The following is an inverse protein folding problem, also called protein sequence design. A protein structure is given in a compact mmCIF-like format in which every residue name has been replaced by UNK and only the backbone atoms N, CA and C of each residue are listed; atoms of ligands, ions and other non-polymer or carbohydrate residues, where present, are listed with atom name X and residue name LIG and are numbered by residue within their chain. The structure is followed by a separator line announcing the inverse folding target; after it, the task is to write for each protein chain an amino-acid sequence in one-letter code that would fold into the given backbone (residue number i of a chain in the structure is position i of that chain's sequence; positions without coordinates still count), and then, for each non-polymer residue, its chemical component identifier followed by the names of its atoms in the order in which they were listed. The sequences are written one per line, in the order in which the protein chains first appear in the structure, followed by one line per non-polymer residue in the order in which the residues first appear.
data_IF_594261004421
#
_entry.id   IF_594261004421
#
_cell.length_a   1.000
_cell.length_b   1.000
_cell.length_c   1.000
_cell.angle_alpha   90.00
_cell.angle_beta   90.00
_cell.angle_gamma   90.00
#
_symmetry.space_group_name_H-M   'P 1'
#
loop_
_entity.id
_entity.type
_entity.pdbx_description
1 polymer ?
#
# COMPACT_ATOMS: atom_id res chain seq x y z
N UNK A 1 -20.53 27.76 -19.26
CA UNK A 1 -19.65 27.13 -17.88
C UNK A 1 -20.23 25.78 -17.29
N UNK A 2 -19.61 24.91 -17.93
CA UNK A 2 -20.41 23.27 -17.93
C UNK A 2 -19.07 22.64 -16.65
N UNK A 3 -19.86 21.89 -15.51
CA UNK A 3 -20.34 21.03 -14.66
C UNK A 3 -19.14 20.41 -14.24
N UNK A 4 -18.83 20.50 -13.26
CA UNK A 4 -17.86 19.89 -12.50
C UNK A 4 -18.89 18.53 -12.20
N UNK A 5 -18.28 17.34 -12.44
CA UNK A 5 -19.25 16.07 -12.18
C UNK A 5 -19.38 15.79 -10.67
N UNK A 6 -20.62 16.03 -9.84
CA UNK A 6 -20.90 15.93 -8.65
C UNK A 6 -19.68 14.61 -8.46
N UNK A 7 -19.31 14.97 -7.41
CA UNK A 7 -18.35 14.22 -6.08
C UNK A 7 -19.06 13.21 -5.68
N UNK A 8 -18.94 11.91 -6.24
CA UNK A 8 -19.86 10.97 -5.96
C UNK A 8 -18.98 10.39 -3.94
N UNK A 9 -19.42 10.74 -2.65
CA UNK A 9 -18.54 10.44 -2.05
C UNK A 9 -18.83 9.20 -1.34
N UNK A 10 -19.79 8.24 -1.72
CA UNK A 10 -20.23 7.04 -1.35
C UNK A 10 -19.24 6.21 -2.22
N UNK A 11 -18.99 6.49 -3.29
CA UNK A 11 -17.80 5.43 -4.24
C UNK A 11 -16.27 5.94 -4.37
N UNK A 12 -16.46 7.24 -3.93
CA UNK A 12 -15.08 7.80 -3.53
C UNK A 12 -14.47 6.96 -2.33
N UNK A 13 -15.63 6.76 -1.23
CA UNK A 13 -15.21 5.90 0.13
C UNK A 13 -15.08 4.86 0.09
N UNK A 14 -15.73 4.33 -1.02
CA UNK A 14 -15.83 2.32 -1.16
C UNK A 14 -14.38 2.43 -2.30
N UNK A 15 -13.70 3.52 -2.83
CA UNK A 15 -12.66 3.48 -3.95
C UNK A 15 -11.48 3.54 -2.82
N UNK A 16 -11.44 4.52 -1.43
CA UNK A 16 -10.85 4.32 -0.60
C UNK A 16 -10.13 3.37 0.44
N UNK A 17 -11.13 2.62 0.62
CA UNK A 17 -11.05 1.16 1.25
C UNK A 17 -10.26 0.05 0.58
N UNK A 18 -10.87 0.25 -0.72
CA UNK A 18 -10.12 -0.71 -1.43
C UNK A 18 -8.23 -0.49 -2.20
N UNK A 19 -8.32 0.59 -2.11
CA UNK A 19 -7.11 1.57 -2.00
C UNK A 19 -6.06 1.07 -0.47
N UNK A 20 -6.79 1.04 0.41
CA UNK A 20 -6.09 1.21 1.95
C UNK A 20 -6.02 -0.28 2.23
N UNK A 21 -7.21 -1.30 1.83
CA UNK A 21 -6.90 -2.47 1.68
C UNK A 21 -5.50 -2.90 0.92
N UNK A 22 -5.39 -2.74 -0.36
CA UNK A 22 -4.14 -3.42 -0.85
C UNK A 22 -2.78 -3.08 -0.27
N UNK A 23 -2.92 -1.70 0.76
CA UNK A 23 -1.56 -1.02 0.83
C UNK A 23 -0.27 -2.37 1.42
N UNK A 24 -1.11 -3.77 2.39
CA UNK A 24 -0.31 -4.46 2.79
C UNK A 24 -0.09 -5.25 2.13
N UNK A 25 -0.49 -5.66 0.46
CA UNK A 25 0.64 -6.61 -0.51
C UNK A 25 1.27 -5.57 -1.57
N UNK A 26 1.26 -4.14 -1.53
CA UNK A 26 1.94 -3.29 -2.06
C UNK A 26 3.03 -3.19 -0.76
N UNK A 27 2.87 -3.11 0.18
CA UNK A 27 4.03 -3.22 1.13
C UNK A 27 5.14 -4.22 1.15
N UNK A 28 4.16 -5.21 1.24
CA UNK A 28 4.71 -6.95 1.08
C UNK A 28 5.82 -6.98 -0.31
N UNK A 29 5.23 -6.57 -1.45
CA UNK A 29 6.16 -6.28 -2.59
C UNK A 29 7.42 -5.56 -2.68
N UNK A 30 7.11 -4.34 -2.14
CA UNK A 30 8.26 -3.08 -1.76
C UNK A 30 9.34 -3.96 -1.12
N UNK A 31 8.67 -4.42 -0.13
CA UNK A 31 9.68 -5.78 0.51
C UNK A 31 11.17 -4.98 1.18
N UNK A 32 10.74 -4.17 2.30
CA UNK A 32 11.80 -3.45 3.00
C UNK A 32 13.05 -4.71 3.98
N UNK A 33 13.50 -5.19 2.79
CA UNK A 33 14.95 -5.83 3.06
C UNK A 33 15.69 -5.99 2.29
N UNK A 34 16.48 -5.14 1.73
CA UNK A 34 17.20 -4.70 0.51
C UNK A 34 18.38 -5.79 -0.13
N UNK A 35 18.38 -7.24 0.80
CA UNK A 35 18.92 -8.01 0.25
C UNK A 35 18.90 -9.17 -0.56
N UNK A 36 17.78 -9.68 -1.02
CA UNK A 36 17.06 -11.00 -1.35
C UNK A 36 16.80 -10.11 -3.17
N UNK A 37 16.82 -9.70 -3.46
CA UNK A 37 16.49 -9.57 -5.36
C UNK A 37 17.89 -10.28 -5.94
N UNK A 38 18.44 -11.10 -5.03
CA UNK A 38 20.31 -11.46 -5.31
C UNK A 38 19.67 -11.94 -6.68
N UNK A 39 20.63 -11.52 -7.79
CA UNK A 39 21.30 -11.97 -8.78
C UNK A 39 21.00 -12.90 -9.76
N UNK A 40 20.39 -12.74 -10.83
CA UNK A 40 19.71 -14.11 -11.56
C UNK A 40 21.16 -15.36 -11.57
N UNK A 41 20.55 -16.46 -11.19
CA UNK A 41 21.34 -17.64 -11.17
C UNK A 41 21.84 -17.67 -12.86
N UNK A 42 22.45 -17.00 -13.32
CA UNK A 42 23.30 -17.58 -14.84
C UNK A 42 23.33 -19.16 -14.89
N UNK A 43 22.13 -19.93 -15.02
CA UNK A 43 22.73 -20.75 -15.39
C UNK A 43 22.66 -20.64 -16.92
N UNK A 44 24.23 -21.64 -17.32
CA UNK A 44 24.84 -21.33 -18.50
C UNK A 44 24.10 -21.97 -19.53
N UNK A 45 24.23 -21.26 -20.70
CA UNK A 45 23.27 -21.49 -21.86
C UNK A 45 22.03 -20.41 -22.13
N UNK A 46 22.10 -19.35 -23.13
CA UNK A 46 20.99 -18.69 -23.51
C UNK A 46 20.14 -19.50 -23.92
N UNK A 47 19.00 -19.90 -22.99
CA UNK A 47 17.49 -20.75 -23.89
C UNK A 47 17.11 -19.19 -24.07
N UNK A 48 16.70 -19.24 -25.65
CA UNK A 48 15.81 -18.12 -25.89
C UNK A 48 13.98 -17.93 -25.09
N UNK A 49 13.82 -17.13 -24.31
CA UNK A 49 12.70 -17.30 -23.53
C UNK A 49 11.81 -17.15 -24.40
N UNK A 50 10.87 -18.23 -25.24
CA UNK A 50 9.78 -17.87 -25.52
C UNK A 50 8.41 -16.76 -24.81
N UNK A 51 8.65 -16.42 -24.20
CA UNK A 51 7.35 -15.47 -23.77
C UNK A 51 8.33 -14.25 -22.09
N UNK A 52 8.34 -13.50 -22.76
CA UNK A 52 8.28 -11.89 -22.14
C UNK A 52 10.00 -12.13 -21.74
N UNK A 53 10.47 -10.80 -20.89
CA UNK A 53 11.58 -10.46 -20.15
C UNK A 53 11.18 -10.06 -18.88
N UNK A 54 10.67 -11.68 -17.72
CA UNK A 54 10.20 -11.66 -16.67
C UNK A 54 10.76 -11.11 -15.55
N UNK A 55 12.11 -10.83 -15.83
CA UNK A 55 12.63 -9.96 -14.90
C UNK A 55 12.65 -8.50 -14.50
N UNK A 56 12.39 -7.87 -16.15
CA UNK A 56 11.93 -6.50 -16.53
C UNK A 56 10.35 -6.21 -15.89
N UNK A 57 9.59 -6.97 -15.70
CA UNK A 57 8.11 -7.53 -15.13
C UNK A 57 8.02 -7.34 -13.95
N UNK A 58 8.83 -7.96 -13.17
CA UNK A 58 9.23 -7.86 -11.99
C UNK A 58 9.75 -6.37 -11.44
N UNK A 59 10.23 -5.97 -12.19
CA UNK A 59 10.84 -4.54 -11.95
C UNK A 59 10.37 -3.81 -11.95
N UNK A 60 9.19 -3.44 -12.86
CA UNK A 60 7.97 -2.60 -13.59
C UNK A 60 6.91 -2.93 -12.03
N UNK A 61 6.66 -3.96 -11.84
CA UNK A 61 5.94 -4.18 -10.63
C UNK A 61 6.17 -3.04 -8.94
N UNK A 62 7.77 -3.82 -8.68
CA UNK A 62 8.11 -2.90 -7.69
C UNK A 62 8.14 -1.38 -8.08
N UNK A 63 8.61 -1.05 -8.62
CA UNK A 63 8.31 0.44 -8.84
C UNK A 63 7.22 1.17 -8.97
N UNK A 64 5.84 0.38 -9.20
CA UNK A 64 4.59 1.00 -9.66
C UNK A 64 4.06 0.56 -8.17
N UNK A 65 4.66 -0.69 -7.73
CA UNK A 65 3.91 -0.98 -5.62
C UNK A 65 4.73 -0.02 -4.77
N UNK A 66 5.78 0.61 -4.96
CA UNK A 66 6.26 1.93 -4.37
C UNK A 66 5.43 3.34 -4.37
N UNK A 67 5.86 3.74 -5.85
CA UNK A 67 5.23 4.66 -6.41
C UNK A 67 3.62 4.70 -5.77
N UNK A 68 2.98 3.88 -5.93
CA UNK A 68 1.41 3.68 -4.74
C UNK A 68 1.44 3.77 -3.47
N UNK A 69 2.74 2.95 -3.10
CA UNK A 69 2.30 3.01 -1.05
C UNK A 69 2.84 4.36 -1.08
N UNK A 70 4.04 5.23 -1.42
CA UNK A 70 4.03 6.57 -1.12
C UNK A 70 2.92 7.70 -1.68
N UNK A 71 2.15 7.58 -2.45
CA UNK A 71 0.99 8.21 -2.60
C UNK A 71 0.26 7.96 -1.48
N UNK A 72 -0.07 6.91 -1.05
CA UNK A 72 -1.46 6.29 -0.13
C UNK A 72 -0.41 7.08 1.12
N UNK A 73 0.89 6.94 1.48
CA UNK A 73 1.09 7.41 2.94
C UNK A 73 1.03 8.83 3.03
N UNK A 74 1.47 9.90 1.42
CA UNK A 74 0.86 11.01 1.66
C UNK A 74 -0.54 11.52 1.98
N UNK A 75 -1.31 10.97 1.52
CA UNK A 75 -2.68 11.07 1.48
C UNK A 75 -2.73 10.65 2.74
N UNK A 76 -2.53 9.63 3.62
CA UNK A 76 -2.36 9.83 5.03
C UNK A 76 -1.85 10.85 6.22
N UNK A 77 -1.03 11.65 5.72
CA UNK A 77 0.45 12.68 6.01
C UNK A 77 -0.33 13.55 6.11
N UNK A 78 -1.55 14.46 4.96
CA UNK A 78 -2.39 15.36 5.08
C UNK A 78 -3.90 14.94 5.61
N UNK A 79 -3.85 14.02 6.42
CA UNK A 79 -4.98 14.03 7.50
C UNK A 79 -4.79 14.45 8.74
N UNK A 80 -5.83 14.77 9.25
CA UNK A 80 -5.60 14.96 10.90
C UNK A 80 -5.05 14.17 12.00
N UNK A 81 -4.34 13.88 12.98
CA UNK A 81 -4.04 13.02 13.76
C UNK A 81 -4.72 11.94 13.98
N UNK A 82 -5.66 12.02 14.10
CA UNK A 82 -6.71 11.27 15.07
C UNK A 82 -7.28 10.10 13.54
N UNK A 83 -7.78 11.15 12.52
CA UNK A 83 -8.18 10.17 11.51
C UNK A 83 -7.02 9.60 10.87
N UNK A 84 -5.98 9.53 10.63
CA UNK A 84 -4.75 9.41 10.15
C UNK A 84 -4.52 8.00 11.03
N UNK A 85 -4.64 8.20 12.65
CA UNK A 85 -4.24 7.00 13.13
C UNK A 85 -5.61 6.05 13.07
N UNK A 86 -6.36 6.38 13.23
CA UNK A 86 -7.19 4.82 13.12
C UNK A 86 -7.34 4.73 11.74
N UNK A 87 -6.94 5.31 10.80
CA UNK A 87 -6.51 4.17 9.49
C UNK A 87 -5.67 3.57 9.16
N UNK A 88 -4.29 4.45 10.14
CA UNK A 88 -3.34 3.43 10.01
C UNK A 88 -3.36 2.22 10.55
N UNK A 89 -3.96 1.91 11.85
CA UNK A 89 -3.98 0.63 12.71
C UNK A 89 -4.62 -0.01 12.31
N UNK A 90 -5.91 0.19 11.44
CA UNK A 90 -7.03 -0.30 11.02
C UNK A 90 -6.71 -0.94 9.56
N UNK A 91 -5.52 -0.63 8.77
CA UNK A 91 -5.38 -1.14 7.37
C UNK A 91 -3.87 -1.04 7.34
N UNK A 92 -2.76 -0.28 7.46
CA UNK A 92 -1.27 -0.57 7.58
C UNK A 92 -0.90 -1.35 8.52
N UNK A 93 -1.13 -0.92 9.89
CA UNK A 93 -0.29 -1.36 11.67
C UNK A 93 -0.16 -3.70 10.35
N UNK A 94 0.14 -4.35 11.39
CA UNK A 94 0.71 -5.73 10.78
C UNK A 94 -0.08 -6.23 11.99
N UNK A 95 -0.05 -5.57 13.13
CA UNK A 95 -1.47 -6.39 13.98
C UNK A 95 -2.96 -5.65 14.07
N UNK A 96 -3.43 -6.81 14.18
CA UNK A 96 -4.74 -5.90 13.52
C UNK A 96 -5.47 -5.96 14.81
N UNK A 97 -5.56 -4.27 15.05
CA UNK A 97 -6.71 -4.00 16.54
C UNK A 97 -7.65 -3.69 15.87
N UNK A 98 -8.88 -4.69 17.06
CA UNK A 98 -10.20 -4.06 17.27
C UNK A 98 -9.85 -2.55 17.35
N UNK A 99 -11.07 -2.09 17.44
CA UNK A 99 -11.58 -0.64 17.96
C UNK A 99 -11.30 -0.01 18.86
N UNK A 100 -11.98 -1.09 19.63
CA UNK A 100 -11.56 -1.10 21.07
C UNK A 100 -10.20 -1.37 21.85
N UNK A 101 -9.19 -2.03 20.87
CA UNK A 101 -8.11 -1.94 21.16
C UNK A 101 -7.13 -1.10 21.02
N UNK A 102 -7.57 -0.06 20.05
CA UNK A 102 -6.87 1.52 19.68
C UNK A 102 -7.06 2.12 20.63
N UNK A 103 -8.27 2.16 21.27
CA UNK A 103 -8.52 3.34 22.52
C UNK A 103 -8.06 3.07 23.30
N UNK A 104 -7.84 1.80 23.69
CA UNK A 104 -6.63 1.53 24.91
C UNK A 104 -4.89 1.84 24.74
N UNK A 105 -4.84 1.75 23.34
CA UNK A 105 -3.61 1.23 23.03
C UNK A 105 -2.84 3.39 22.82
N UNK A 106 -4.54 4.06 22.41
CA UNK A 106 -3.87 5.39 22.05
C UNK A 106 -4.18 6.56 23.34
N UNK A 107 -3.71 6.04 24.61
CA UNK A 107 -4.02 6.65 25.95
C UNK A 107 -4.84 6.93 26.09
N UNK A 108 -6.41 6.81 25.40
CA UNK A 108 -7.72 6.99 25.59
C UNK A 108 -7.97 6.86 27.25
N UNK A 109 -7.99 8.28 27.85
CA UNK A 109 -8.46 8.21 29.50
C UNK A 109 -9.94 8.45 29.36
N UNK A 110 -10.67 7.62 29.88
CA UNK A 110 -12.12 7.72 29.82
C UNK A 110 -12.31 8.69 30.85
N UNK A 111 -12.87 9.72 30.54
CA UNK A 111 -13.50 10.97 31.16
C UNK A 111 -14.46 11.55 29.77
#
# INVERSE_FOLDING_TARGET
MGLLRDVDFNQTRENAKDTLANYRRLQRITGRSKIDIKSPIITDMPKSPSHGNKTEDALLQHINAEGELNAIVAGLMSLPLTSRAVLYYSFCDKERYSTTLFVIKSGGRMI
#
